data_IF_985854214098
#
_entry.id   IF_985854214098
#
_cell.length_a   1.000
_cell.length_b   1.000
_cell.length_c   1.000
_cell.angle_alpha   90.00
_cell.angle_beta   90.00
_cell.angle_gamma   90.00
#
_symmetry.space_group_name_H-M   'P 1'
#
loop_
_entity.id
_entity.type
_entity.pdbx_description
1 polymer ?
#
# COMPACT_ATOMS: atom_id res chain seq x y z
N UNK A 1 2.85 7.49 -24.27
CA UNK A 1 2.26 6.65 -23.04
C UNK A 1 0.26 7.16 -23.90
N UNK A 2 -0.17 5.79 -24.32
CA UNK A 2 -1.59 5.98 -24.56
C UNK A 2 -2.20 5.22 -23.36
N UNK A 3 -3.67 5.89 -22.86
CA UNK A 3 -4.35 5.41 -21.65
C UNK A 3 -5.00 4.05 -22.25
N UNK A 4 -5.04 3.29 -23.56
CA UNK A 4 -5.15 2.01 -23.49
C UNK A 4 -4.41 0.91 -23.22
N UNK A 5 -2.60 1.41 -23.38
CA UNK A 5 -1.34 1.03 -23.15
C UNK A 5 -1.31 0.84 -21.93
N UNK A 6 -1.82 1.81 -20.97
CA UNK A 6 -1.78 1.66 -19.43
C UNK A 6 -2.01 0.84 -19.08
N UNK A 7 -3.68 0.44 -19.20
CA UNK A 7 -4.99 -0.03 -18.57
C UNK A 7 -4.56 -1.75 -19.49
N UNK A 8 -3.74 -1.96 -20.56
CA UNK A 8 -3.50 -3.13 -20.56
C UNK A 8 -1.88 -3.47 -19.60
N UNK A 9 -1.33 -2.52 -19.31
CA UNK A 9 -0.26 -2.88 -18.47
C UNK A 9 -0.80 -3.16 -17.16
N UNK A 10 -1.48 -2.51 -16.48
CA UNK A 10 -2.43 -2.77 -15.11
C UNK A 10 -2.90 -3.91 -15.28
N UNK A 11 -3.78 -4.57 -16.56
CA UNK A 11 -3.99 -5.73 -16.17
C UNK A 11 -3.17 -6.89 -16.62
N UNK A 12 -2.32 -6.46 -16.67
CA UNK A 12 -1.29 -7.62 -16.89
C UNK A 12 -0.54 -8.05 -15.51
N UNK A 13 -0.48 -6.84 -14.63
CA UNK A 13 -0.31 -6.43 -13.47
C UNK A 13 -0.82 -7.50 -12.60
N UNK A 14 -1.82 -6.83 -12.26
CA UNK A 14 -2.95 -7.70 -11.58
C UNK A 14 -3.34 -8.99 -11.65
N UNK A 15 -2.83 -9.42 -12.50
CA UNK A 15 -2.60 -11.29 -12.74
C UNK A 15 -1.37 -11.44 -12.21
N UNK A 16 -0.49 -11.06 -12.58
CA UNK A 16 1.32 -11.47 -11.75
C UNK A 16 0.95 -10.78 -10.20
N UNK A 17 0.14 -9.82 -10.02
CA UNK A 17 0.35 -9.55 -8.86
C UNK A 17 1.18 -8.39 -8.08
N UNK A 18 0.67 -7.54 -7.23
CA UNK A 18 1.23 -6.36 -6.73
C UNK A 18 2.06 -7.14 -5.43
N UNK A 19 3.45 -7.53 -5.41
CA UNK A 19 4.69 -7.85 -4.57
C UNK A 19 5.93 -7.91 -4.89
N UNK A 20 7.08 -7.50 -4.22
CA UNK A 20 8.50 -6.88 -4.80
C UNK A 20 8.90 -8.50 -5.59
N UNK A 21 9.08 -8.04 -7.23
CA UNK A 21 9.54 -8.80 -7.85
C UNK A 21 11.35 -9.88 -6.83
N UNK A 22 11.44 -8.92 -6.27
CA UNK A 22 13.01 -9.77 -5.64
C UNK A 22 12.72 -9.83 -4.27
N UNK A 23 13.23 -10.83 -3.42
CA UNK A 23 13.08 -10.49 -1.54
C UNK A 23 13.92 -9.69 -1.23
N UNK A 24 13.16 -8.31 -0.20
CA UNK A 24 13.99 -7.41 0.06
C UNK A 24 13.77 -7.42 1.66
N UNK A 25 14.72 -8.46 2.29
CA UNK A 25 14.50 -8.74 3.84
C UNK A 25 14.55 -7.18 4.33
N UNK A 26 13.61 -6.60 5.20
CA UNK A 26 14.03 -5.44 6.22
C UNK A 26 13.64 -6.09 7.56
N UNK A 27 13.86 -5.55 8.49
CA UNK A 27 13.34 -5.63 9.99
C UNK A 27 11.93 -4.77 9.92
N UNK A 28 10.61 -5.33 10.27
CA UNK A 28 9.43 -4.86 9.59
C UNK A 28 9.15 -5.15 11.54
N UNK A 29 9.40 -4.23 12.69
CA UNK A 29 9.25 -3.68 13.69
C UNK A 29 7.44 -3.79 13.87
N UNK A 30 6.70 -4.15 15.16
CA UNK A 30 5.25 -3.76 15.17
C UNK A 30 4.92 -2.54 15.37
N UNK A 31 5.83 -1.50 16.08
CA UNK A 31 5.47 0.24 15.25
C UNK A 31 5.62 0.24 13.89
N UNK A 32 6.29 -0.25 13.06
CA UNK A 32 6.04 -0.16 11.83
C UNK A 32 5.01 -0.49 11.33
N UNK A 33 4.77 -1.85 11.15
CA UNK A 33 3.14 -2.31 11.30
C UNK A 33 1.89 -1.74 11.75
N UNK A 34 1.83 -1.03 12.99
CA UNK A 34 0.96 -0.29 13.14
C UNK A 34 1.08 1.18 12.41
N UNK A 35 2.03 1.65 12.53
CA UNK A 35 2.02 3.35 11.65
C UNK A 35 1.43 2.84 10.19
N UNK A 36 2.32 1.66 9.57
CA UNK A 36 1.35 1.32 8.36
C UNK A 36 -0.14 1.38 7.95
N UNK A 37 -0.77 0.49 9.11
CA UNK A 37 -2.35 0.33 9.00
C UNK A 37 -2.86 1.69 9.26
N UNK A 38 -2.34 2.55 10.19
CA UNK A 38 -2.94 3.91 10.29
C UNK A 38 -2.75 5.13 8.85
N UNK A 39 -1.59 4.91 8.36
CA UNK A 39 -1.26 6.55 7.49
C UNK A 39 -1.27 6.09 6.17
N UNK A 40 -2.19 7.71 5.94
CA UNK A 40 -2.99 7.94 4.60
C UNK A 40 -1.90 8.16 3.70
N UNK A 41 -2.31 8.08 2.70
CA UNK A 41 -1.60 8.62 1.08
C UNK A 41 -0.39 9.99 1.40
N UNK A 42 0.75 9.66 0.92
CA UNK A 42 1.63 10.84 0.54
C UNK A 42 1.12 12.55 0.43
N UNK A 43 -0.06 12.23 -0.56
CA UNK A 43 -0.54 13.57 -1.30
C UNK A 43 -1.45 13.98 0.08
N UNK A 44 -1.85 13.42 0.67
CA UNK A 44 -2.62 13.95 1.98
C UNK A 44 -1.57 13.89 2.99
N UNK A 45 -0.07 14.45 2.84
CA UNK A 45 0.80 14.46 4.05
C UNK A 45 1.22 12.94 4.95
N UNK A 46 0.37 11.58 4.45
CA UNK A 46 0.84 11.27 5.52
C UNK A 46 0.24 11.04 6.43
N UNK A 47 -0.44 11.11 7.16
CA UNK A 47 -0.76 11.85 8.49
C UNK A 47 -1.92 10.50 8.92
N UNK A 48 -1.86 10.14 10.31
CA UNK A 48 -2.75 8.89 11.01
C UNK A 48 -3.90 9.52 11.09
N UNK A 49 -4.60 7.86 10.08
CA UNK A 49 -5.99 8.07 10.04
C UNK A 49 -6.52 7.97 11.40
N UNK A 50 -7.34 8.22 12.23
CA UNK A 50 -7.88 7.84 13.75
C UNK A 50 -9.26 6.96 13.46
N UNK A 51 -9.78 7.20 12.00
CA UNK A 51 -10.75 6.63 11.96
C UNK A 51 -10.68 5.21 11.84
N UNK A 52 -9.48 4.90 10.60
CA UNK A 52 -8.90 3.50 11.00
C UNK A 52 -8.59 2.74 12.24
N UNK A 53 -8.15 3.91 13.44
CA UNK A 53 -8.48 2.68 14.55
C UNK A 53 -9.71 2.15 14.96
N UNK A 54 -10.46 3.21 15.00
CA UNK A 54 -12.01 2.98 15.26
C UNK A 54 -12.71 1.78 14.87
N UNK A 55 -12.11 1.50 13.44
CA UNK A 55 -12.98 0.30 12.74
C UNK A 55 -12.31 -1.26 13.11
N UNK A 56 -10.83 -0.95 13.55
CA UNK A 56 -10.13 -1.97 14.32
C UNK A 56 -10.58 -2.55 15.73
N UNK A 57 -10.90 -1.53 16.37
CA UNK A 57 -11.67 -2.09 18.12
C UNK A 57 -13.22 -2.22 17.87
N UNK A 58 -13.88 -3.17 18.02
CA UNK A 58 -15.02 -4.00 18.18
C UNK A 58 -15.88 -3.08 18.85
#
# INVERSE_FOLDING_TARGET
>A
MDDAEMAERRAEQDKKGWKPVESRPRKVTTALKAYALLATSADKGAVRDKALLDKLVP
#
